data_IF_220074104753
#
_entry.id   IF_220074104753
#
_cell.length_a   1.000
_cell.length_b   1.000
_cell.length_c   1.000
_cell.angle_alpha   90.00
_cell.angle_beta   90.00
_cell.angle_gamma   90.00
#
_symmetry.space_group_name_H-M   'P 1'
#
loop_
_entity.id
_entity.type
_entity.pdbx_description
1 polymer ?
#
# COMPACT_ATOMS: atom_id res chain seq x y z
N UNK A 1 1.89 3.69 10.07
CA UNK A 1 1.79 2.32 9.70
C UNK A 1 1.08 2.62 8.67
N UNK A 2 1.28 1.53 7.66
CA UNK A 2 0.44 2.28 5.98
C UNK A 2 0.47 0.60 5.63
N UNK A 3 -0.59 0.13 6.06
CA UNK A 3 -0.76 -1.34 5.55
C UNK A 3 -0.82 -1.37 3.74
N UNK A 4 -0.37 -2.67 3.64
CA UNK A 4 -0.84 -2.97 1.91
C UNK A 4 -0.53 -4.35 1.91
N UNK A 5 -1.02 -5.06 0.85
CA UNK A 5 -0.77 -6.49 1.12
C UNK A 5 -0.91 -6.84 -0.85
N UNK A 6 -0.14 -7.54 -1.81
CA UNK A 6 0.60 -7.45 -3.25
C UNK A 6 -0.05 -8.72 -3.54
N UNK A 7 0.24 -9.73 -4.58
CA UNK A 7 0.18 -10.43 -5.45
C UNK A 7 1.00 -10.39 -6.73
N UNK A 8 2.33 -11.05 -7.09
CA UNK A 8 2.71 -11.11 -8.15
C UNK A 8 2.81 -11.90 -9.04
N UNK A 9 1.95 -12.45 -10.25
CA UNK A 9 2.68 -12.96 -11.72
C UNK A 9 3.85 -12.32 -12.25
N UNK A 10 4.23 -13.36 -13.09
CA UNK A 10 5.45 -12.76 -14.03
C UNK A 10 4.96 -11.95 -14.65
N UNK A 11 3.60 -11.44 -15.36
CA UNK A 11 2.94 -10.60 -16.40
C UNK A 11 2.48 -9.31 -15.19
N UNK A 12 1.79 -9.55 -14.29
CA UNK A 12 0.84 -9.14 -13.19
C UNK A 12 1.11 -8.41 -12.16
N UNK A 13 0.94 -7.14 -11.25
CA UNK A 13 1.32 -7.35 -9.81
C UNK A 13 0.27 -6.04 -9.58
N UNK A 14 -0.40 -6.68 -8.79
CA UNK A 14 -1.73 -6.69 -8.00
C UNK A 14 -1.25 -5.65 -6.53
N UNK A 15 -2.20 -4.74 -5.97
CA UNK A 15 -1.67 -4.49 -4.48
C UNK A 15 -3.20 -3.50 -4.14
N UNK A 16 -3.22 -3.76 -2.76
CA UNK A 16 -3.98 -3.78 -2.19
C UNK A 16 -4.12 -2.33 -1.19
N UNK A 17 -4.71 -1.36 -1.16
CA UNK A 17 -4.00 -0.23 0.41
C UNK A 17 -5.19 -0.50 0.82
N UNK A 18 -4.71 -0.84 2.23
CA UNK A 18 -5.96 -0.92 3.32
C UNK A 18 -6.28 0.52 4.00
N UNK A 19 -5.46 1.67 3.89
CA UNK A 19 -5.46 3.05 4.40
C UNK A 19 -5.36 4.05 3.37
N UNK A 20 -5.79 4.89 3.80
CA UNK A 20 -5.21 6.42 2.78
C UNK A 20 -4.30 6.75 3.13
N UNK A 21 -3.61 6.31 2.40
CA UNK A 21 -1.77 6.43 2.59
C UNK A 21 -1.55 7.43 1.41
N UNK A 22 -0.40 8.14 1.72
CA UNK A 22 0.56 9.26 1.13
C UNK A 22 0.97 7.80 -0.41
N UNK A 23 1.62 8.38 -1.86
CA UNK A 23 1.71 7.57 -2.36
C UNK A 23 3.00 7.09 -2.71
N UNK A 24 3.53 7.92 -2.12
CA UNK A 24 5.01 7.51 -1.21
C UNK A 24 5.33 7.94 -0.02
N UNK A 25 5.73 6.57 0.70
CA UNK A 25 6.08 7.22 2.11
C UNK A 25 7.42 7.24 2.63
N UNK A 26 7.54 7.97 3.29
CA UNK A 26 8.71 8.59 3.45
C UNK A 26 9.13 8.21 5.23
N UNK A 27 9.59 6.79 5.48
CA UNK A 27 10.66 6.62 6.27
C UNK A 27 11.06 8.03 7.44
N UNK A 28 11.49 8.08 8.63
CA UNK A 28 11.95 9.33 8.78
C UNK A 28 13.09 9.68 9.08
N UNK A 29 13.71 8.56 8.62
CA UNK A 29 15.39 9.21 8.62
C UNK A 29 15.24 9.95 6.98
N UNK A 30 14.29 9.02 5.41
CA UNK A 30 14.66 9.96 4.88
C UNK A 30 13.81 11.26 4.60
N UNK A 31 12.94 11.30 5.57
CA UNK A 31 12.06 12.54 5.44
C UNK A 31 12.73 13.82 6.41
N UNK A 32 13.44 13.26 7.15
CA UNK A 32 14.70 14.35 7.52
C UNK A 32 16.21 14.52 6.85
N UNK A 33 16.37 13.56 5.91
CA UNK A 33 17.14 13.64 5.10
C UNK A 33 17.37 15.06 3.94
N UNK A 34 18.58 15.30 3.22
CA UNK A 34 18.62 16.31 2.62
C UNK A 34 17.49 15.91 1.44
N UNK A 35 16.92 15.00 1.02
CA UNK A 35 16.60 14.42 -0.30
C UNK A 35 15.10 14.69 -0.13
N UNK A 36 14.85 14.12 1.63
CA UNK A 36 13.45 14.08 2.11
C UNK A 36 12.50 15.40 2.08
N UNK A 37 13.64 16.59 2.13
CA UNK A 37 13.46 18.17 2.38
C UNK A 37 12.63 18.56 1.03
N UNK A 38 13.18 18.10 -0.11
CA UNK A 38 13.07 18.64 -1.44
C UNK A 38 11.85 17.52 -1.59
N UNK A 39 11.72 16.63 -1.27
CA UNK A 39 10.44 15.96 -2.49
C UNK A 39 9.35 15.51 -1.14
N UNK A 40 8.80 15.37 -0.26
CA UNK A 40 7.88 15.69 0.94
C UNK A 40 7.21 16.38 0.83
N UNK A 41 6.81 17.76 0.12
CA UNK A 41 5.99 18.61 0.08
C UNK A 41 4.97 18.07 -1.39
N UNK A 42 5.76 17.11 -2.58
CA UNK A 42 4.78 16.75 -3.41
C UNK A 42 4.44 15.25 -3.15
N UNK A 43 5.50 14.32 -2.52
CA UNK A 43 4.82 12.95 -1.92
C UNK A 43 4.14 13.04 -0.42
N UNK A 44 4.61 13.58 0.14
CA UNK A 44 3.42 13.37 1.57
C UNK A 44 2.25 13.42 1.75
N UNK A 45 1.22 14.39 0.64
CA UNK A 45 -0.04 13.84 0.74
C UNK A 45 -0.48 12.70 0.49
N UNK A 46 -1.34 12.19 1.34
CA UNK A 46 -2.47 11.17 1.11
C UNK A 46 -3.13 10.91 -0.68
N UNK A 47 -2.54 10.52 -1.45
CA UNK A 47 -3.03 10.31 -2.80
C UNK A 47 -3.33 8.95 -3.11
N UNK A 48 -2.75 7.78 -2.47
CA UNK A 48 -2.77 6.22 -2.97
C UNK A 48 -3.69 6.33 -2.96
N UNK A 49 -4.14 5.07 -3.98
CA UNK A 49 -5.45 4.85 -4.54
C UNK A 49 -5.54 3.41 -3.69
N UNK A 50 -6.95 3.07 -3.46
CA UNK A 50 -6.76 1.36 -3.06
C UNK A 50 -6.64 0.14 -3.72
N UNK A 51 -7.09 0.19 -5.05
CA UNK A 51 -6.07 -0.22 -5.77
C UNK A 51 -5.29 -0.29 -6.73
N UNK A 52 -4.35 -1.07 -7.10
CA UNK A 52 -3.01 -0.67 -8.00
C UNK A 52 -3.09 -1.99 -8.97
N UNK A 53 -3.12 -2.10 -10.19
CA UNK A 53 -2.72 -3.21 -11.10
C UNK A 53 -2.24 -2.86 -12.35
N UNK A 54 -0.93 -3.45 -12.45
CA UNK A 54 0.43 -3.17 -13.45
C UNK A 54 0.28 -4.46 -13.98
N UNK A 55 0.77 -4.20 -15.59
CA UNK A 55 1.05 -5.26 -16.68
C UNK A 55 2.81 -5.05 -16.75
N UNK A 56 3.40 -5.58 -16.08
CA UNK A 56 4.79 -5.63 -15.94
C UNK A 56 5.98 -5.77 -17.11
N UNK A 57 5.25 -6.83 -17.57
CA UNK A 57 5.59 -6.66 -19.49
C UNK A 57 5.47 -5.43 -20.30
N UNK A 58 4.01 -5.03 -20.29
CA UNK A 58 3.77 -3.93 -20.84
C UNK A 58 4.53 -2.28 -20.13
N UNK A 59 4.46 -2.59 -18.64
CA UNK A 59 4.93 -1.05 -18.20
C UNK A 59 5.97 -1.95 -16.86
N UNK A 60 7.14 -2.16 -16.97
CA UNK A 60 7.91 -2.67 -16.17
C UNK A 60 8.62 -1.60 -15.00
N UNK A 61 7.80 -0.20 -15.14
CA UNK A 61 8.29 0.68 -14.14
C UNK A 61 7.08 1.27 -13.10
N UNK A 62 5.90 0.47 -13.81
CA UNK A 62 4.73 0.24 -12.73
C UNK A 62 3.92 2.22 -12.61
N UNK A 63 4.16 2.53 -13.94
CA UNK A 63 3.65 4.10 -13.85
C UNK A 63 2.26 4.12 -14.40
N UNK A 64 1.44 3.01 -15.40
CA UNK A 64 0.48 2.88 -15.38
C UNK A 64 -0.66 2.01 -14.62
N UNK A 65 -1.34 3.13 -13.86
CA UNK A 65 -2.22 1.90 -12.77
C UNK A 65 -3.36 1.44 -13.88
N UNK A 66 -3.87 0.39 -14.36
CA UNK A 66 -4.89 -0.16 -14.59
C UNK A 66 -5.94 -0.94 -14.01
N UNK A 67 -6.27 -0.69 -12.83
CA UNK A 67 -6.98 -0.92 -11.57
C UNK A 67 -8.48 -0.71 -12.44
N UNK A 68 -8.34 0.76 -12.92
CA UNK A 68 -9.49 1.01 -13.08
C UNK A 68 -10.16 1.01 -14.82
N UNK A 69 -9.51 0.33 -15.38
CA UNK A 69 -9.13 -0.15 -17.11
C UNK A 69 -10.31 -1.72 -17.15
N UNK A 70 -11.31 -1.15 -17.98
CA UNK A 70 -12.33 -2.19 -17.94
C UNK A 70 -11.91 -3.14 -18.93
N UNK A 71 -10.87 -3.19 -19.97
CA UNK A 71 -10.21 -4.41 -20.55
C UNK A 71 -9.73 -5.10 -19.75
N UNK A 72 -8.92 -4.40 -18.15
CA UNK A 72 -7.91 -5.58 -17.47
C UNK A 72 -8.81 -6.01 -16.49
N UNK A 73 -10.24 -5.79 -15.94
CA UNK A 73 -11.23 -5.80 -14.74
C UNK A 73 -11.04 -7.60 -14.60
N UNK A 74 -10.84 -8.33 -15.39
CA UNK A 74 -10.90 -9.89 -15.11
C UNK A 74 -9.87 -10.38 -14.61
N UNK A 75 -8.73 -9.63 -14.84
CA UNK A 75 -7.15 -9.55 -14.37
C UNK A 75 -7.16 -9.47 -13.22
N UNK A 76 -7.74 -8.38 -12.87
CA UNK A 76 -7.80 -7.42 -11.58
C UNK A 76 -8.93 -8.37 -10.62
N UNK A 77 -9.68 -8.95 -10.37
CA UNK A 77 -10.53 -9.49 -9.99
C UNK A 77 -10.11 -10.89 -9.66
N UNK A 78 -9.47 -11.55 -10.61
CA UNK A 78 -8.73 -12.74 -10.01
C UNK A 78 -7.24 -12.68 -9.28
N UNK A 79 -6.90 -11.58 -9.43
CA UNK A 79 -5.70 -11.53 -8.29
C UNK A 79 -6.15 -10.85 -6.93
N UNK A 80 -6.97 -9.88 -6.97
CA UNK A 80 -8.04 -9.72 -5.94
C UNK A 80 -8.33 -10.88 -4.70
N UNK A 81 -9.27 -11.72 -6.33
CA UNK A 81 -9.54 -13.10 -5.40
C UNK A 81 -8.33 -13.93 -5.18
N UNK A 82 -7.33 -13.77 -5.17
CA UNK A 82 -6.37 -14.79 -4.98
C UNK A 82 -5.60 -14.21 -3.57
N UNK A 83 -5.38 -12.71 -3.82
CA UNK A 83 -4.63 -12.19 -2.66
C UNK A 83 -5.93 -12.09 -1.60
N UNK A 84 -7.13 -12.01 -1.80
CA UNK A 84 -7.79 -12.46 -0.44
C UNK A 84 -8.45 -14.01 0.31
N UNK A 85 -7.70 -14.79 -0.73
CA UNK A 85 -7.69 -16.30 -0.08
C UNK A 85 -6.25 -16.29 0.54
N UNK A 86 -5.42 -16.02 -0.21
CA UNK A 86 -4.11 -16.13 0.52
C UNK A 86 -4.37 -15.56 1.89
N UNK A 87 -4.65 -14.24 2.35
CA UNK A 87 -4.90 -13.47 3.21
C UNK A 87 -6.03 -14.40 4.27
N UNK A 88 -6.98 -14.87 4.16
CA UNK A 88 -7.45 -16.09 5.00
C UNK A 88 -6.82 -17.00 5.52
N UNK A 89 -6.27 -17.80 3.69
CA UNK A 89 -5.27 -19.21 4.55
C UNK A 89 -4.23 -19.14 4.84
N UNK A 90 -3.49 -17.38 5.63
CA UNK A 90 -2.29 -17.42 6.53
C UNK A 90 -2.82 -16.58 7.36
N UNK A 91 -4.17 -16.66 8.40
CA UNK A 91 -4.79 -15.91 8.88
C UNK A 91 -4.36 -14.62 9.15
N UNK A 92 -4.50 -13.67 7.85
CA UNK A 92 -3.47 -12.11 7.99
C UNK A 92 -4.57 -11.34 9.35
N UNK A 93 -3.91 -10.91 9.80
CA UNK A 93 -4.03 -10.38 11.49
C UNK A 93 -4.99 -8.97 10.36
N UNK A 94 -4.95 -7.89 9.27
CA UNK A 94 -5.75 -7.25 8.90
C UNK A 94 -7.04 -8.09 8.85
N UNK A 95 -7.30 -8.81 8.57
CA UNK A 95 -8.73 -9.22 8.59
C UNK A 95 -9.41 -9.21 9.74
N UNK A 96 -8.90 -8.61 10.79
CA UNK A 96 -9.36 -8.51 12.17
C UNK A 96 -9.87 -7.30 12.19
N UNK A 97 -9.29 -6.38 11.74
CA UNK A 97 -8.86 -4.75 11.49
C UNK A 97 -7.69 -4.33 11.67
N UNK A 98 -7.87 -3.22 11.89
CA UNK A 98 -6.10 -1.97 11.82
C UNK A 98 -5.34 -2.84 13.02
N UNK A 99 -4.01 -3.10 12.36
CA UNK A 99 -2.91 -3.97 13.34
C UNK A 99 -2.12 -2.61 14.08
N UNK A 100 -2.83 -3.15 15.34
CA UNK A 100 -2.10 -1.90 16.23
C UNK A 100 -0.69 -2.24 16.30
N UNK A 101 0.54 -1.12 16.17
CA UNK A 101 2.09 -1.50 16.84
C UNK A 101 1.61 -2.48 18.25
N UNK A 102 2.57 -2.91 18.47
CA UNK A 102 2.42 -3.71 20.32
C UNK A 102 3.08 -2.31 21.50
N UNK A 103 3.58 -1.48 21.03
CA UNK A 103 3.92 -0.18 21.87
C UNK A 103 3.16 1.15 21.61
N UNK A 104 1.71 0.32 21.08
CA UNK A 104 0.90 1.73 20.59
C UNK A 104 0.51 2.72 22.25
N UNK A 105 0.08 1.94 23.69
CA UNK A 105 0.29 3.27 24.51
C UNK A 105 1.68 3.89 25.04
N UNK A 106 2.71 3.10 24.62
CA UNK A 106 4.19 3.46 24.97
C UNK A 106 4.36 4.65 24.38
N UNK A 107 4.20 4.63 22.82
CA UNK A 107 4.74 5.37 22.18
C UNK A 107 3.74 6.91 22.62
N UNK A 108 2.30 6.76 22.58
CA UNK A 108 1.65 8.07 23.18
C UNK A 108 1.90 8.63 24.65
N UNK A 109 2.13 7.65 25.26
CA UNK A 109 2.08 8.36 26.86
C UNK A 109 3.50 9.48 26.78
N UNK A 110 4.16 9.10 26.06
CA UNK A 110 5.72 10.25 25.65
C UNK A 110 5.49 11.62 25.05
N UNK A 111 3.79 11.51 24.21
CA UNK A 111 4.00 12.93 23.67
C UNK A 111 2.93 13.35 24.15
N UNK A 112 1.79 12.84 24.95
CA UNK A 112 0.50 13.04 25.27
C UNK A 112 -0.51 12.67 24.71
N UNK A 113 -1.46 11.83 24.77
CA UNK A 113 -2.38 11.61 24.17
C UNK A 113 -3.55 12.46 23.87
N UNK A 114 -4.13 13.02 22.75
CA UNK A 114 -5.26 13.60 22.43
C UNK A 114 -6.16 14.04 22.87
#
# INVERSE_FOLDING_TARGET
YAPMRAIRTDRFKYIRSFWRNPRVFLPNDVYASRAGREVRGRYGRPSRVNEELYDLEADPHERQNLADDEGHAQVRDKLATTLSTWMHETEDPLLEGPVVPDDYDRMFDRIGRP
#
